data_IF_340916355483
#
_entry.id   IF_340916355483
#
_cell.length_a   1.000
_cell.length_b   1.000
_cell.length_c   1.000
_cell.angle_alpha   90.00
_cell.angle_beta   90.00
_cell.angle_gamma   90.00
#
_symmetry.space_group_name_H-M   'P 1'
#
loop_
_entity.id
_entity.type
_entity.pdbx_description
1 polymer ?
#
# COMPACT_ATOMS: atom_id res chain seq x y z
N UNK A 1 28.27 -22.10 28.06
CA UNK A 1 28.66 -21.79 26.71
C UNK A 1 29.49 -22.77 26.07
N UNK A 2 28.27 -23.24 24.83
CA UNK A 2 29.15 -24.05 24.33
C UNK A 2 29.92 -23.56 23.01
N UNK A 3 30.99 -23.33 22.94
CA UNK A 3 32.25 -22.32 22.50
C UNK A 3 32.31 -23.81 20.92
N UNK A 4 31.51 -23.94 20.29
CA UNK A 4 31.32 -24.90 18.98
C UNK A 4 30.78 -24.24 18.04
N UNK A 5 31.23 -22.69 17.19
CA UNK A 5 30.78 -22.17 16.01
C UNK A 5 31.87 -22.30 15.13
N UNK A 6 31.93 -23.90 14.30
CA UNK A 6 33.04 -23.36 13.60
C UNK A 6 32.21 -23.45 12.00
N UNK A 7 32.58 -21.65 11.68
CA UNK A 7 31.63 -21.44 10.07
C UNK A 7 31.20 -22.40 9.36
N UNK A 8 30.56 -22.43 8.63
CA UNK A 8 30.80 -23.47 7.13
C UNK A 8 31.37 -22.47 5.98
N UNK A 9 32.16 -23.41 5.14
CA UNK A 9 33.18 -23.04 4.55
C UNK A 9 32.36 -23.69 3.04
N UNK A 10 31.33 -24.29 2.95
CA UNK A 10 30.98 -24.51 1.86
C UNK A 10 28.88 -25.49 2.59
N UNK A 11 28.39 -24.45 1.59
CA UNK A 11 26.92 -25.15 2.06
C UNK A 11 26.44 -26.18 1.80
N UNK A 12 26.96 -26.88 1.89
CA UNK A 12 27.08 -28.87 2.08
C UNK A 12 27.20 -29.56 3.13
N UNK A 13 27.67 -28.17 4.05
CA UNK A 13 28.32 -28.60 5.39
C UNK A 13 27.32 -27.86 6.58
N UNK A 14 26.09 -27.21 6.39
CA UNK A 14 25.09 -27.30 6.71
C UNK A 14 24.09 -28.51 7.61
N UNK A 15 24.17 -28.59 8.75
CA UNK A 15 23.51 -30.01 9.78
C UNK A 15 24.30 -30.73 10.04
N UNK A 16 25.65 -30.73 9.44
CA UNK A 16 26.85 -31.88 9.64
C UNK A 16 27.32 -31.69 11.30
N UNK A 17 27.64 -33.12 11.76
CA UNK A 17 28.23 -33.11 13.44
C UNK A 17 29.79 -33.27 12.76
N UNK A 18 30.23 -32.02 13.57
CA UNK A 18 32.15 -32.56 13.08
C UNK A 18 32.52 -34.00 13.61
N UNK A 19 33.69 -34.38 13.87
CA UNK A 19 34.05 -35.40 14.29
C UNK A 19 34.22 -35.62 15.94
N UNK A 20 34.01 -33.96 16.47
CA UNK A 20 33.97 -33.40 17.55
C UNK A 20 32.83 -33.13 18.69
N UNK A 21 31.35 -33.82 17.66
CA UNK A 21 30.56 -33.52 17.84
C UNK A 21 30.09 -32.42 17.69
N UNK A 22 30.27 -31.16 17.20
CA UNK A 22 29.74 -30.02 17.02
C UNK A 22 28.55 -29.79 15.82
N UNK A 23 27.85 -29.24 15.85
CA UNK A 23 27.11 -28.92 14.72
C UNK A 23 27.88 -28.04 13.68
N UNK A 24 28.17 -28.46 12.68
CA UNK A 24 28.76 -27.32 11.75
C UNK A 24 27.86 -26.74 10.94
N UNK A 25 27.91 -25.27 10.83
CA UNK A 25 27.55 -24.63 9.84
C UNK A 25 25.53 -24.53 10.54
N UNK A 26 25.68 -23.73 11.53
CA UNK A 26 24.43 -23.49 11.78
C UNK A 26 23.80 -22.38 10.67
N UNK A 27 22.56 -22.56 9.92
CA UNK A 27 22.23 -21.87 8.87
C UNK A 27 21.78 -20.11 9.58
N UNK A 28 22.87 -19.29 9.22
CA UNK A 28 23.19 -17.77 9.46
C UNK A 28 21.59 -17.09 8.89
N UNK A 29 20.82 -17.77 8.16
CA UNK A 29 19.68 -17.30 7.61
C UNK A 29 18.58 -16.75 8.48
N UNK A 30 18.80 -15.72 8.28
CA UNK A 30 17.80 -14.80 9.57
C UNK A 30 16.61 -15.64 9.39
N UNK A 31 15.81 -16.02 10.41
CA UNK A 31 14.54 -16.80 10.37
C UNK A 31 13.44 -15.81 10.05
N UNK A 32 12.62 -15.13 8.90
CA UNK A 32 12.13 -13.98 8.16
C UNK A 32 10.84 -14.48 9.34
N UNK A 33 10.41 -13.91 10.10
CA UNK A 33 9.04 -14.26 10.89
C UNK A 33 7.72 -14.10 9.32
N UNK A 34 6.76 -14.31 9.34
CA UNK A 34 5.77 -14.34 8.18
C UNK A 34 5.52 -12.84 8.56
N UNK A 35 5.09 -12.40 9.95
CA UNK A 35 4.78 -11.17 9.89
C UNK A 35 5.17 -10.15 9.64
N UNK A 36 7.27 -9.95 9.72
CA UNK A 36 7.88 -9.15 9.47
C UNK A 36 7.94 -9.22 7.76
N UNK A 37 7.54 -10.01 6.58
CA UNK A 37 7.10 -10.00 5.00
C UNK A 37 6.18 -8.08 4.89
N UNK A 38 6.19 -8.05 4.14
CA UNK A 38 5.20 -7.21 3.23
C UNK A 38 3.37 -7.37 3.41
N UNK A 39 4.06 -9.10 2.74
CA UNK A 39 2.13 -9.59 2.66
C UNK A 39 1.95 -9.73 4.72
N UNK A 40 2.39 -10.08 5.76
CA UNK A 40 2.10 -10.06 7.04
C UNK A 40 2.22 -8.74 7.50
N UNK A 41 3.22 -7.44 6.93
CA UNK A 41 2.80 -6.45 7.41
C UNK A 41 1.29 -6.10 7.26
N UNK A 42 0.94 -6.22 5.98
CA UNK A 42 -0.66 -6.09 5.15
C UNK A 42 -1.50 -6.40 6.41
N UNK A 43 -1.47 -8.06 6.59
CA UNK A 43 -2.14 -8.67 7.24
C UNK A 43 -2.44 -8.04 8.94
N UNK A 44 -0.95 -7.54 8.94
CA UNK A 44 -1.10 -7.05 10.37
C UNK A 44 -1.89 -6.31 10.91
N UNK A 45 -2.15 -5.19 9.60
CA UNK A 45 -3.03 -3.86 9.83
C UNK A 45 -4.00 -4.10 10.18
N UNK A 46 -4.93 -5.16 9.62
CA UNK A 46 -6.49 -5.80 9.78
C UNK A 46 -6.78 -6.46 11.38
N UNK A 47 -5.46 -6.77 11.89
CA UNK A 47 -5.46 -7.23 13.04
C UNK A 47 -5.47 -6.01 14.29
N UNK A 48 -5.96 -4.68 14.10
CA UNK A 48 -6.01 -3.66 14.52
C UNK A 48 -7.47 -3.57 14.06
N UNK A 49 -8.73 -3.98 15.36
CA UNK A 49 -10.00 -3.29 15.20
C UNK A 49 -10.22 -1.93 14.64
N UNK A 50 -9.42 -0.76 15.28
CA UNK A 50 -9.68 0.13 14.73
C UNK A 50 -8.99 0.68 13.26
N UNK A 51 -8.12 0.18 12.72
CA UNK A 51 -7.79 -0.07 11.65
C UNK A 51 -9.27 -0.65 10.70
N UNK A 52 -9.67 -1.92 10.97
CA UNK A 52 -10.26 -2.49 10.68
C UNK A 52 -12.05 -1.85 10.08
N UNK A 53 -12.30 -1.56 11.44
CA UNK A 53 -13.42 -0.47 11.52
C UNK A 53 -13.55 0.78 10.65
N UNK A 54 -12.65 1.54 10.61
CA UNK A 54 -12.35 2.51 9.61
C UNK A 54 -12.19 2.23 8.34
N UNK A 55 -12.17 0.60 7.64
CA UNK A 55 -11.74 0.46 6.90
C UNK A 55 -12.94 -0.25 6.39
N UNK A 56 -14.20 -0.50 7.30
CA UNK A 56 -15.52 -1.24 7.42
C UNK A 56 -16.53 0.05 7.04
N UNK A 57 -16.09 0.60 7.53
CA UNK A 57 -16.80 2.00 7.71
C UNK A 57 -16.84 2.85 6.27
N UNK A 58 -16.12 2.71 5.42
CA UNK A 58 -15.72 3.44 4.21
C UNK A 58 -16.11 1.96 3.36
N UNK A 59 -16.05 0.72 3.41
CA UNK A 59 -16.53 0.03 2.62
C UNK A 59 -17.84 -0.15 2.68
N UNK A 60 -19.06 0.64 2.62
CA UNK A 60 -20.25 0.61 2.52
C UNK A 60 -21.16 1.41 1.27
N UNK A 61 -21.92 0.20 0.35
CA UNK A 61 -22.40 0.73 -0.69
C UNK A 61 -22.81 2.32 -1.18
N UNK A 62 -23.57 3.24 0.21
CA UNK A 62 -24.13 4.42 0.29
C UNK A 62 -22.71 5.32 0.49
N UNK A 63 -21.58 4.98 0.58
CA UNK A 63 -20.24 6.22 0.60
C UNK A 63 -20.06 6.29 -0.78
N UNK A 64 -19.90 4.76 -2.07
CA UNK A 64 -19.72 5.10 -2.99
C UNK A 64 -20.83 5.63 -4.26
N UNK A 65 -21.49 6.00 -3.35
CA UNK A 65 -23.05 6.39 -4.37
C UNK A 65 -23.21 8.04 -3.91
N UNK A 66 -22.08 8.36 -2.98
CA UNK A 66 -21.98 9.48 -2.32
C UNK A 66 -21.53 10.36 -3.94
N UNK A 67 -21.83 11.90 -3.73
CA UNK A 67 -21.43 12.85 -4.79
C UNK A 67 -19.84 13.75 -4.54
N UNK A 68 -19.64 13.07 -3.62
CA UNK A 68 -18.11 13.44 -2.50
C UNK A 68 -17.22 12.20 -2.25
N UNK A 69 -16.05 12.11 -1.76
CA UNK A 69 -15.07 10.72 -1.42
C UNK A 69 -14.94 11.32 0.16
N UNK A 70 -15.33 9.85 1.02
CA UNK A 70 -15.17 10.14 2.41
C UNK A 70 -13.64 9.20 3.03
N UNK A 71 -13.58 9.59 3.87
CA UNK A 71 -12.27 9.20 4.22
C UNK A 71 -12.24 9.21 5.79
N UNK A 72 -10.57 8.66 6.40
CA UNK A 72 -10.37 9.06 7.60
C UNK A 72 -8.41 9.22 7.27
N UNK A 73 -8.14 9.60 7.94
CA UNK A 73 -6.29 9.81 8.41
C UNK A 73 -6.20 9.21 9.67
N UNK A 74 -5.08 8.83 10.01
CA UNK A 74 -4.82 8.37 11.39
C UNK A 74 -3.59 9.28 11.61
N UNK A 75 -3.54 9.82 12.76
CA UNK A 75 -2.65 10.66 13.75
C UNK A 75 -1.76 9.77 14.69
N UNK A 76 -0.82 9.27 14.48
CA UNK A 76 0.50 8.98 15.33
C UNK A 76 1.02 10.37 15.93
N UNK A 77 1.25 10.27 17.53
CA UNK A 77 1.69 11.25 18.10
C UNK A 77 2.59 10.69 19.61
N UNK A 78 3.45 11.34 19.71
CA UNK A 78 4.26 10.59 20.95
C UNK A 78 3.79 12.03 22.31
N UNK A 79 3.30 10.49 23.30
CA UNK A 79 2.86 11.24 24.67
C UNK A 79 3.73 10.55 25.80
N UNK A 80 4.75 10.96 26.35
CA UNK A 80 5.37 10.52 27.24
C UNK A 80 6.62 9.10 26.68
N UNK A 81 7.14 9.53 25.32
CA UNK A 81 7.88 8.73 25.38
C UNK A 81 7.20 7.35 24.02
N UNK A 82 5.97 7.19 24.26
CA UNK A 82 4.80 5.96 23.84
C UNK A 82 3.85 6.52 22.62
N UNK A 83 4.22 6.04 21.65
CA UNK A 83 3.33 6.40 20.57
C UNK A 83 1.92 5.94 20.87
N UNK A 84 0.75 7.10 20.65
CA UNK A 84 -0.51 7.53 20.10
C UNK A 84 -1.02 7.24 18.67
N UNK A 85 -1.91 6.49 18.69
CA UNK A 85 -2.62 6.46 17.11
C UNK A 85 -4.18 7.08 17.92
N UNK A 86 -4.42 7.90 16.71
CA UNK A 86 -6.21 8.52 17.00
C UNK A 86 -6.43 8.15 14.67
N UNK A 87 -7.52 8.09 14.78
CA UNK A 87 -8.69 8.33 13.54
C UNK A 87 -9.73 9.10 13.55
N UNK A 88 -9.13 10.04 12.47
CA UNK A 88 -9.91 11.18 12.44
C UNK A 88 -10.59 11.16 10.54
N UNK A 89 -11.86 10.90 10.90
CA UNK A 89 -13.31 10.93 9.89
C UNK A 89 -12.32 12.26 8.73
N UNK A 90 -12.65 11.61 7.66
CA UNK A 90 -12.49 13.02 6.53
C UNK A 90 -13.41 13.02 5.69
N UNK A 91 -14.23 14.22 5.32
CA UNK A 91 -15.05 14.06 3.84
C UNK A 91 -14.71 15.24 2.94
N UNK A 92 -14.65 14.89 1.52
CA UNK A 92 -14.48 15.72 0.62
C UNK A 92 -15.74 16.96 0.37
N UNK A 93 -15.49 18.32 0.11
CA UNK A 93 -16.54 18.72 -0.51
C UNK A 93 -17.33 18.20 -1.50
N UNK A 94 -18.99 18.84 -1.36
CA UNK A 94 -19.43 18.43 -2.55
C UNK A 94 -18.86 18.54 -4.20
N UNK A 95 -19.62 17.51 -4.62
CA UNK A 95 -19.21 17.36 -6.12
C UNK A 95 -17.56 17.61 -6.11
N UNK A 96 -16.64 16.66 -5.38
CA UNK A 96 -15.34 16.54 -5.43
C UNK A 96 -15.00 15.12 -5.49
N UNK A 97 -13.61 14.99 -5.71
CA UNK A 97 -13.14 13.74 -6.46
C UNK A 97 -11.52 13.64 -5.59
N UNK A 98 -11.85 14.12 -4.43
CA UNK A 98 -10.94 14.32 -3.35
C UNK A 98 -11.65 14.45 -1.95
N UNK A 99 -10.31 13.72 -0.93
CA UNK A 99 -10.87 14.10 0.88
C UNK A 99 -9.14 14.66 0.73
N UNK A 100 -9.47 16.30 1.81
CA UNK A 100 -8.50 16.77 1.94
C UNK A 100 -7.84 16.52 3.61
N UNK A 101 -6.33 16.46 3.35
CA UNK A 101 -5.55 16.25 4.52
C UNK A 101 -5.69 17.85 5.26
N UNK A 102 -5.49 17.76 6.47
CA UNK A 102 -5.46 18.96 7.20
C UNK A 102 -4.25 19.90 6.82
N UNK A 103 -4.20 21.58 6.93
CA UNK A 103 -2.64 21.68 6.67
C UNK A 103 -1.64 21.40 7.41
N UNK A 104 -1.92 21.11 8.98
CA UNK A 104 -0.75 20.48 9.25
C UNK A 104 -1.11 18.92 9.14
N UNK A 105 -0.03 18.02 8.42
CA UNK A 105 -0.21 17.23 7.98
C UNK A 105 1.08 16.05 8.86
N UNK A 106 1.44 16.57 10.45
CA UNK A 106 2.56 16.38 11.13
C UNK A 106 1.72 15.02 12.16
N UNK A 107 2.64 13.88 11.52
CA UNK A 107 2.38 12.77 12.04
C UNK A 107 1.07 11.90 11.61
N UNK A 108 0.71 12.39 10.04
CA UNK A 108 -0.29 11.41 10.06
C UNK A 108 0.67 10.19 9.11
N UNK A 109 0.04 9.66 9.71
CA UNK A 109 0.84 8.25 8.71
C UNK A 109 0.35 7.36 7.99
N UNK A 110 -1.15 7.05 7.70
CA UNK A 110 -2.23 6.24 7.44
C UNK A 110 -3.31 7.17 6.70
N UNK A 111 -3.62 6.97 5.65
CA UNK A 111 -4.77 7.47 5.16
C UNK A 111 -6.07 6.32 4.65
N UNK A 112 -7.22 6.98 4.80
CA UNK A 112 -8.13 5.84 3.78
C UNK A 112 -9.14 6.94 3.55
N UNK A 113 -9.66 6.21 1.69
CA UNK A 113 -10.68 7.31 1.41
C UNK A 113 -11.41 6.62 0.18
N UNK A 114 -13.11 6.47 -0.01
CA UNK A 114 -13.55 6.12 -1.30
C UNK A 114 -13.09 6.35 -2.61
N UNK A 115 -13.55 6.22 -3.28
CA UNK A 115 -13.41 6.77 -5.23
C UNK A 115 -15.21 6.37 -5.17
N UNK A 116 -16.09 7.62 -5.60
CA UNK A 116 -17.35 7.50 -5.69
C UNK A 116 -17.54 6.65 -7.27
N UNK A 117 -18.60 5.73 -7.43
CA UNK A 117 -18.85 5.21 -8.73
C UNK A 117 -19.48 6.15 -10.07
N UNK A 118 -19.45 7.49 -9.80
CA UNK A 118 -20.30 8.44 -10.73
C UNK A 118 -19.20 9.40 -10.06
N UNK A 119 -18.95 10.59 -11.40
CA UNK A 119 -18.76 12.07 -11.03
C UNK A 119 -20.33 12.69 -11.01
N UNK A 120 -20.23 13.99 -10.63
CA UNK A 120 -21.34 14.67 -10.21
C UNK A 120 -22.05 15.00 -11.81
N UNK A 121 -21.36 14.52 -12.69
CA UNK A 121 -21.99 14.60 -13.55
C UNK A 121 -22.99 13.22 -14.35
N UNK A 122 -22.51 12.41 -13.38
CA UNK A 122 -23.31 10.93 -13.61
C UNK A 122 -22.26 10.21 -14.80
N UNK A 123 -21.11 10.80 -15.08
CA UNK A 123 -20.21 9.38 -16.03
C UNK A 123 -19.30 8.82 -14.86
N UNK A 124 -18.93 7.75 -15.46
CA UNK A 124 -18.27 6.06 -14.30
C UNK A 124 -16.94 6.78 -13.79
N UNK A 125 -16.40 6.76 -13.06
CA UNK A 125 -15.54 7.04 -12.06
C UNK A 125 -14.55 5.97 -12.52
N UNK A 126 -13.15 6.11 -12.14
CA UNK A 126 -11.91 5.18 -11.89
C UNK A 126 -11.98 4.65 -10.50
N UNK A 127 -12.01 3.56 -10.46
CA UNK A 127 -12.19 2.58 -8.99
C UNK A 127 -11.11 2.21 -8.81
N UNK A 128 -10.05 2.53 -9.24
CA UNK A 128 -8.00 2.69 -8.66
C UNK A 128 -7.46 3.52 -7.98
N UNK A 129 -6.79 3.37 -7.70
CA UNK A 129 -6.14 4.55 -7.09
C UNK A 129 -5.52 5.57 -7.98
N UNK A 130 -5.71 7.11 -7.60
CA UNK A 130 -5.51 7.81 -8.64
C UNK A 130 -3.66 8.20 -8.34
N UNK A 131 -2.87 9.10 -9.38
CA UNK A 131 -1.62 9.89 -9.34
C UNK A 131 -1.37 10.73 -8.23
N UNK A 132 -2.41 11.54 -7.44
CA UNK A 132 -2.84 12.00 -5.81
C UNK A 132 -2.52 11.69 -5.06
N UNK A 133 -3.54 9.98 -5.17
CA UNK A 133 -3.16 8.92 -3.62
C UNK A 133 -1.62 8.47 -3.61
N UNK A 134 -0.98 8.14 -4.60
CA UNK A 134 0.28 7.83 -4.73
C UNK A 134 0.95 9.07 -3.99
N UNK A 135 1.14 10.46 -4.48
CA UNK A 135 1.59 11.59 -4.09
C UNK A 135 1.15 11.85 -2.88
N UNK A 136 0.18 11.18 -2.25
CA UNK A 136 -0.19 11.65 -0.65
C UNK A 136 0.58 10.52 -0.02
N UNK A 137 0.48 9.63 -0.62
CA UNK A 137 1.31 8.19 0.76
C UNK A 137 2.55 8.31 0.03
N UNK A 138 3.44 8.76 -0.74
CA UNK A 138 4.36 8.94 -0.68
C UNK A 138 4.95 10.14 0.13
N UNK A 139 4.50 11.31 0.00
CA UNK A 139 5.00 12.81 0.13
C UNK A 139 4.88 12.82 1.89
N UNK A 140 3.34 12.25 2.25
CA UNK A 140 3.09 12.30 3.70
C UNK A 140 3.23 11.39 4.30
N UNK A 141 2.50 10.22 4.30
CA UNK A 141 2.36 8.75 5.30
C UNK A 141 3.60 8.31 5.25
N UNK A 142 4.04 7.81 4.10
CA UNK A 142 5.64 7.34 4.42
C UNK A 142 7.00 8.44 4.92
N UNK A 143 6.52 9.65 4.71
CA UNK A 143 7.38 10.61 5.62
C UNK A 143 7.26 10.52 7.05
N UNK A 144 6.35 10.60 7.26
CA UNK A 144 5.61 11.15 8.46
C UNK A 144 5.68 9.78 9.28
N UNK A 145 5.86 8.55 8.42
CA UNK A 145 6.29 7.58 9.34
C UNK A 145 7.58 6.96 10.07
N UNK A 146 8.26 7.32 8.99
CA UNK A 146 9.90 7.76 9.25
C UNK A 146 10.09 8.45 10.43
N UNK A 147 9.64 9.29 10.12
CA UNK A 147 9.68 10.25 10.95
C UNK A 147 9.14 10.20 12.90
N UNK A 148 8.44 9.65 13.13
CA UNK A 148 7.36 9.55 14.07
C UNK A 148 8.04 7.99 14.88
N UNK A 149 8.28 7.14 14.14
CA UNK A 149 8.20 5.47 14.01
C UNK A 149 9.87 5.33 13.67
N UNK A 150 10.25 6.00 13.21
CA UNK A 150 11.77 5.45 12.59
C UNK A 150 11.31 4.23 11.39
N UNK A 151 10.52 4.11 10.83
CA UNK A 151 10.06 3.14 9.91
C UNK A 151 9.31 3.39 8.87
N UNK A 152 9.11 3.50 7.65
CA UNK A 152 8.75 3.90 6.75
C UNK A 152 7.93 3.19 6.13
N UNK A 153 7.95 2.07 6.90
CA UNK A 153 6.82 0.63 6.34
C UNK A 153 5.44 0.76 7.42
N UNK A 154 5.46 1.51 8.36
CA UNK A 154 4.46 1.60 8.80
C UNK A 154 3.31 3.06 8.35
N UNK A 155 3.87 3.21 7.34
CA UNK A 155 2.87 3.46 6.44
C UNK A 155 2.01 3.18 5.49
N UNK A 156 0.36 3.52 5.35
CA UNK A 156 -0.63 2.98 4.66
C UNK A 156 -1.66 3.83 4.16
N UNK A 157 -2.03 3.04 2.84
CA UNK A 157 -3.09 4.24 1.75
C UNK A 157 -3.91 3.25 1.09
N UNK A 158 -5.43 3.85 1.80
CA UNK A 158 -6.74 2.99 1.64
C UNK A 158 -7.39 3.79 0.30
N UNK A 159 -7.40 3.13 -0.76
CA UNK A 159 -8.51 3.74 -1.72
C UNK A 159 -9.50 2.46 -1.67
N UNK A 160 -11.05 2.38 -1.37
CA UNK A 160 -11.85 1.66 -1.34
C UNK A 160 -13.46 2.15 -1.95
N UNK A 161 -13.38 1.01 -2.58
CA UNK A 161 -14.34 1.13 -4.64
C UNK A 161 -15.11 0.02 -4.63
N UNK A 162 -16.43 0.25 -5.36
CA UNK A 162 -17.52 -0.96 -5.55
C UNK A 162 -16.75 -1.62 -6.14
N UNK A 163 -15.51 -1.39 -7.15
CA UNK A 163 -14.70 -2.19 -8.10
C UNK A 163 -14.01 -3.26 -7.25
N UNK A 164 -14.05 -2.83 -5.61
CA UNK A 164 -12.18 -3.58 -4.68
C UNK A 164 -11.89 -2.16 -3.84
N UNK A 165 -11.26 -2.83 -2.63
CA UNK A 165 -9.94 -2.07 -2.12
C UNK A 165 -9.08 -2.04 -2.31
N UNK A 166 -7.40 -0.73 -2.49
CA UNK A 166 -6.60 -1.31 -2.58
C UNK A 166 -5.77 -0.37 -1.29
N UNK A 167 -4.38 -1.04 -0.98
CA UNK A 167 -3.47 -0.76 -0.30
C UNK A 167 -2.25 -0.52 -0.99
N UNK A 168 -1.66 0.85 -0.76
CA UNK A 168 -0.51 1.25 -1.09
C UNK A 168 0.85 1.30 0.19
N UNK A 169 1.19 -0.08 0.02
CA UNK A 169 2.47 0.01 1.18
C UNK A 169 3.82 -0.05 0.68
N UNK A 170 4.67 1.03 1.83
CA UNK A 170 6.38 0.93 1.32
C UNK A 170 6.64 -0.19 2.10
N UNK A 171 7.97 -0.90 1.43
CA UNK A 171 8.92 -1.63 1.80
C UNK A 171 9.62 -1.48 2.05
N UNK A 172 10.27 -0.38 1.70
CA UNK A 172 11.49 0.22 1.32
C UNK A 172 12.35 0.53 3.39
N UNK A 173 13.44 -0.10 3.55
CA UNK A 173 13.67 0.38 4.83
C UNK A 173 14.45 1.73 4.92
N UNK A 174 14.68 2.35 3.67
CA UNK A 174 15.42 3.92 3.58
C UNK A 174 13.88 4.86 2.84
N UNK A 175 14.02 5.90 3.14
CA UNK A 175 13.46 6.80 2.26
C UNK A 175 13.09 6.55 1.15
N UNK A 176 12.37 6.65 0.03
CA UNK A 176 11.83 6.87 -1.07
C UNK A 176 12.92 7.94 -1.91
N UNK A 177 13.64 6.95 -2.85
CA UNK A 177 14.34 7.96 -3.76
C UNK A 177 13.74 8.17 -5.06
N UNK A 178 14.00 9.37 -5.93
CA UNK A 178 13.89 9.73 -6.87
C UNK A 178 12.32 10.37 -6.71
N UNK A 179 11.36 11.07 -5.70
CA UNK A 179 10.22 11.84 -5.35
C UNK A 179 10.62 13.10 -6.22
N UNK A 180 10.81 12.80 -7.70
CA UNK A 180 10.77 13.94 -8.52
C UNK A 180 9.92 14.09 -9.03
N UNK A 181 8.36 13.86 -8.90
CA UNK A 181 7.42 13.61 -10.20
C UNK A 181 7.07 14.86 -10.31
N UNK A 182 6.70 15.23 -11.62
CA UNK A 182 6.06 16.02 -12.21
C UNK A 182 4.40 16.26 -12.20
N UNK A 183 3.41 16.20 -11.10
CA UNK A 183 2.01 15.74 -10.71
C UNK A 183 1.49 15.85 -12.26
N UNK A 184 1.56 16.98 -12.58
CA UNK A 184 0.44 17.26 -14.13
C UNK A 184 0.75 16.53 -15.26
N UNK A 185 2.43 16.01 -15.44
CA UNK A 185 2.29 15.10 -16.25
C UNK A 185 1.62 13.80 -16.36
N UNK A 186 2.26 13.37 -14.48
CA UNK A 186 2.01 11.90 -14.14
C UNK A 186 -0.11 12.05 -14.33
N UNK A 187 -0.74 12.60 -14.18
CA UNK A 187 -1.93 12.87 -14.21
C UNK A 187 -2.14 12.90 -15.82
N UNK A 188 -1.50 13.31 -16.26
CA UNK A 188 -1.98 13.68 -17.78
C UNK A 188 -1.67 12.09 -18.59
N UNK A 189 -0.56 12.03 -18.12
CA UNK A 189 -0.22 10.14 -18.26
C UNK A 189 -1.51 9.62 -18.13
N UNK A 190 -1.61 9.01 -16.81
CA UNK A 190 -3.19 8.37 -16.10
C UNK A 190 -4.25 8.55 -16.62
N UNK A 191 -4.69 10.02 -17.18
CA UNK A 191 -5.68 10.45 -17.89
C UNK A 191 -5.90 9.74 -19.07
N UNK A 192 -4.71 10.13 -19.91
CA UNK A 192 -4.22 9.40 -21.51
C UNK A 192 -4.64 7.72 -21.54
N UNK A 193 -4.21 7.67 -20.24
CA UNK A 193 -4.63 6.01 -20.52
C UNK A 193 -6.05 5.16 -20.29
N UNK A 194 -5.91 5.66 -19.11
CA UNK A 194 -8.01 5.61 -18.99
C UNK A 194 -8.95 5.68 -20.13
N UNK A 195 -8.51 7.04 -20.35
CA UNK A 195 -9.23 7.78 -21.52
C UNK A 195 -9.42 6.28 -23.33
N UNK A 196 -8.10 6.27 -23.09
CA UNK A 196 -7.87 5.09 -24.29
C UNK A 196 -8.39 3.73 -23.79
N UNK A 197 -8.64 3.38 -22.83
CA UNK A 197 -9.03 1.86 -22.63
C UNK A 197 -10.90 2.71 -22.64
N UNK A 198 -10.96 3.29 -21.95
CA UNK A 198 -13.06 3.86 -22.43
C UNK A 198 -13.18 4.27 -23.71
N UNK A 199 -12.56 4.54 -24.72
CA UNK A 199 -12.87 4.57 -25.58
C UNK A 199 -12.89 3.35 -26.86
N UNK A 200 -12.52 2.71 -26.46
CA UNK A 200 -12.52 0.96 -26.80
C UNK A 200 -13.71 0.07 -27.09
N UNK A 201 -13.77 0.35 -25.86
CA UNK A 201 -14.48 -0.75 -25.25
C UNK A 201 -16.27 0.04 -24.79
N UNK A 202 -16.34 1.00 -24.37
CA UNK A 202 -17.33 2.06 -23.49
C UNK A 202 -17.34 1.72 -22.13
N UNK A 203 -16.70 0.85 -21.76
CA UNK A 203 -16.71 0.76 -20.34
C UNK A 203 -15.40 -0.03 -19.71
N UNK A 204 -14.98 0.43 -18.82
CA UNK A 204 -13.59 -0.28 -18.15
C UNK A 204 -13.82 -1.26 -17.38
N UNK A 205 -13.50 -2.81 -17.52
CA UNK A 205 -13.27 -3.51 -16.47
C UNK A 205 -12.69 -3.44 -15.49
N UNK A 206 -13.03 -3.93 -14.28
CA UNK A 206 -12.23 -3.43 -13.01
C UNK A 206 -11.17 -4.37 -13.77
N UNK A 207 -10.92 -5.57 -13.94
CA UNK A 207 -9.80 -6.70 -14.09
C UNK A 207 -8.70 -5.57 -15.10
N UNK A 208 -9.41 -5.07 -15.89
CA UNK A 208 -8.34 -3.92 -16.94
C UNK A 208 -7.97 -2.68 -16.24
N UNK A 209 -8.88 -2.07 -15.55
CA UNK A 209 -8.39 -0.59 -14.47
C UNK A 209 -7.65 -1.46 -13.70
N UNK A 210 -7.59 -2.67 -12.80
CA UNK A 210 -6.55 -2.65 -11.73
C UNK A 210 -4.83 -3.42 -12.70
N UNK A 211 -5.19 -3.69 -13.74
CA UNK A 211 -4.02 -4.29 -14.90
C UNK A 211 -3.22 -3.14 -15.46
N UNK A 212 -4.21 -1.97 -15.89
CA UNK A 212 -3.92 -0.41 -15.86
C UNK A 212 -3.05 -0.19 -15.03
N UNK A 213 -3.28 -0.10 -13.76
CA UNK A 213 -3.04 0.83 -12.65
C UNK A 213 -1.76 0.29 -12.37
N UNK A 214 -1.93 -1.22 -12.36
CA UNK A 214 -0.33 -1.39 -11.87
C UNK A 214 0.48 -1.49 -12.93
N UNK A 215 0.29 -1.50 -14.29
CA UNK A 215 0.81 -1.05 -14.91
C UNK A 215 1.60 0.05 -14.48
N UNK A 216 0.92 1.12 -14.49
CA UNK A 216 0.92 2.90 -14.41
C UNK A 216 2.04 3.14 -13.54
N UNK A 217 2.35 2.33 -12.24
CA UNK A 217 2.93 1.80 -11.01
C UNK A 217 4.67 1.69 -11.36
N UNK A 218 4.30 0.67 -12.45
CA UNK A 218 5.35 -0.06 -12.66
C UNK A 218 6.07 0.94 -14.06
N UNK A 219 5.11 1.34 -14.52
CA UNK A 219 6.73 2.41 -15.72
C UNK A 219 6.09 3.35 -15.52
N UNK A 220 5.81 4.21 -14.80
CA UNK A 220 5.67 5.53 -14.68
C UNK A 220 5.89 6.23 -13.59
N UNK A 221 5.46 5.50 -12.44
CA UNK A 221 6.22 5.94 -10.85
C UNK A 221 7.36 5.34 -10.54
N UNK A 222 7.35 3.88 -10.69
CA UNK A 222 8.90 2.95 -10.44
C UNK A 222 9.37 3.60 -9.50
N UNK A 223 8.67 3.26 -7.90
CA UNK A 223 9.63 3.94 -7.14
C UNK A 223 9.86 2.46 -6.43
N UNK A 224 11.07 1.99 -5.97
CA UNK A 224 11.62 0.62 -5.19
C UNK A 224 10.72 1.10 -3.67
N UNK A 225 10.19 -0.63 -3.48
CA UNK A 225 9.57 -0.70 -2.23
C UNK A 225 8.28 -0.48 -2.33
N UNK A 226 7.71 0.72 -3.16
CA UNK A 226 6.29 0.93 -3.44
C UNK A 226 5.20 -0.48 -4.03
N UNK A 227 4.82 -0.68 -2.91
CA UNK A 227 3.67 -2.03 -3.84
C UNK A 227 2.14 -1.54 -3.81
N UNK A 228 1.27 -2.41 -4.10
CA UNK A 228 -0.24 -2.34 -4.05
C UNK A 228 -0.94 -3.25 -3.82
N UNK A 229 -1.44 -3.05 -3.34
CA UNK A 229 -2.07 -4.71 -2.44
C UNK A 229 -4.29 -4.72 -2.73
N UNK A 230 -4.47 -5.72 -3.55
CA UNK A 230 -5.87 -5.37 -3.28
C UNK A 230 -6.40 -6.39 -1.91
N UNK A 231 -7.18 -5.82 -1.45
CA UNK A 231 -7.51 -5.87 0.07
C UNK A 231 -8.99 -6.37 0.37
N UNK A 232 -9.30 -7.06 1.38
CA UNK A 232 -10.42 -6.96 2.49
C UNK A 232 -9.91 -7.56 3.75
N UNK A 233 -11.06 -7.00 4.30
CA UNK A 233 -11.18 -7.05 5.61
C UNK A 233 -10.55 -8.34 6.38
N UNK A 234 -10.14 -9.77 5.54
CA UNK A 234 -9.51 -10.85 6.17
C UNK A 234 -8.29 -11.14 4.85
N UNK A 235 -8.15 -10.97 3.47
CA UNK A 235 -7.67 -11.38 2.60
C UNK A 235 -6.84 -10.16 1.88
N UNK A 236 -5.38 -10.37 1.65
CA UNK A 236 -4.43 -9.66 0.96
C UNK A 236 -3.95 -10.41 -0.05
N UNK A 237 -4.07 -9.52 -1.41
CA UNK A 237 -2.98 -10.13 -2.54
C UNK A 237 -2.17 -8.82 -3.21
N UNK A 238 -1.15 -9.27 -3.29
CA UNK A 238 -0.12 -8.60 -3.99
C UNK A 238 -0.74 -8.37 -5.42
N UNK A 239 -0.51 -7.26 -6.07
CA UNK A 239 -0.98 -6.95 -7.30
C UNK A 239 0.38 -6.37 -7.75
N UNK A 240 1.10 -6.87 -9.11
CA UNK A 240 2.34 -7.05 -9.81
C UNK A 240 2.37 -6.83 -11.37
N UNK A 241 2.43 -5.82 -12.06
CA UNK A 241 2.55 -5.77 -13.33
C UNK A 241 3.80 -6.57 -14.12
N UNK A 242 3.88 -7.64 -14.74
CA UNK A 242 4.85 -8.44 -15.54
C UNK A 242 5.22 -7.51 -16.38
N UNK A 243 6.66 -6.91 -17.33
CA UNK A 243 6.58 -6.63 -18.44
C UNK A 243 6.68 -7.11 -19.60
N UNK A 244 7.12 -8.48 -19.01
CA UNK A 244 7.59 -9.48 -20.28
C UNK A 244 6.32 -10.19 -20.93
N UNK A 245 5.50 -10.86 -19.87
CA UNK A 245 4.18 -11.14 -20.40
C UNK A 245 2.89 -10.28 -20.83
N UNK A 246 3.26 -9.18 -20.16
CA UNK A 246 2.09 -7.75 -20.16
C UNK A 246 1.29 -7.83 -19.47
N UNK A 247 0.91 -8.86 -18.08
CA UNK A 247 -0.30 -9.36 -17.73
C UNK A 247 0.10 -9.07 -16.27
N UNK A 248 -1.39 -8.88 -15.46
CA UNK A 248 -1.40 -8.27 -14.01
C UNK A 248 -1.00 -10.01 -13.12
N UNK A 249 0.06 -9.48 -12.90
CA UNK A 249 -0.08 -10.92 -11.37
C UNK A 249 -0.41 -10.70 -10.58
N UNK A 250 -1.27 -11.44 -9.43
CA UNK A 250 -1.94 -11.81 -8.76
C UNK A 250 -1.46 -12.29 -7.38
N UNK A 251 -1.11 -12.14 -6.63
CA UNK A 251 -0.03 -13.27 -5.93
C UNK A 251 -0.58 -13.41 -4.20
N UNK A 252 -1.47 -14.43 -3.71
CA UNK A 252 -2.17 -14.46 -2.52
C UNK A 252 -1.40 -14.07 -1.33
N UNK A 253 -1.37 -13.18 -0.38
CA UNK A 253 -0.64 -13.29 0.62
C UNK A 253 -0.54 -14.74 1.89
N UNK A 254 -0.15 -15.13 1.98
CA UNK A 254 -0.12 -16.45 2.60
C UNK A 254 -0.72 -16.04 4.59
#
# INVERSE_FOLDING_TARGET
PDDCSTNATNPSQVGLVSSTGCNIGVPTETIIRPSQTPCGKVKQKFVDTRIKDQFNSLNKQENFQKNHEVGFYEKATIVNGSITQSFISASGPPCSHHVDLPSVSTGITGFGHTHNDYTCKGEGNILVPSPKDIMVFLFKMVKQAGNVYGDYSKAYYFTVTSGGSYMLQYTGSTAPQDLSFDIKKLNKIYDNIFKRITQSDGTISQNDAEKTFARFLKQNVNIDGLEVYKVTADTAEKMEYDPNTKTLVKIPCP
#
